data_IF_948664507570
#
_entry.id   IF_948664507570
#
_cell.length_a   1.000
_cell.length_b   1.000
_cell.length_c   1.000
_cell.angle_alpha   90.00
_cell.angle_beta   90.00
_cell.angle_gamma   90.00
#
_symmetry.space_group_name_H-M   'P 1'
#
loop_
_entity.id
_entity.type
_entity.pdbx_description
1 polymer ?
#
# COMPACT_ATOMS: atom_id res chain seq x y z
N UNK A 1 38.65 27.90 35.93
CA UNK A 1 38.26 27.78 34.73
C UNK A 1 37.66 26.76 34.22
N UNK A 2 37.46 25.53 35.00
CA UNK A 2 37.18 24.48 34.53
C UNK A 2 35.57 24.10 35.00
N UNK A 3 35.13 24.77 35.99
CA UNK A 3 33.78 24.79 36.62
C UNK A 3 32.90 25.41 35.56
N UNK A 4 32.96 25.80 35.38
CA UNK A 4 31.84 27.19 34.34
C UNK A 4 31.27 26.70 33.30
N UNK A 5 32.09 25.70 32.32
CA UNK A 5 31.79 24.55 31.13
C UNK A 5 31.14 23.24 31.59
N UNK A 6 31.41 22.90 32.68
CA UNK A 6 30.61 21.58 32.94
C UNK A 6 29.27 21.66 33.21
N UNK A 7 28.90 22.66 33.57
CA UNK A 7 27.17 22.94 34.14
C UNK A 7 26.24 22.98 32.90
N UNK A 8 26.91 23.58 31.76
CA UNK A 8 25.97 23.74 30.66
C UNK A 8 25.70 22.63 29.87
N UNK A 9 27.29 21.85 29.77
CA UNK A 9 27.27 20.42 28.83
C UNK A 9 26.15 19.38 29.79
N UNK A 10 26.03 19.38 31.15
CA UNK A 10 24.99 18.58 32.00
C UNK A 10 23.67 19.14 31.40
N UNK A 11 23.77 20.01 31.63
CA UNK A 11 22.14 21.30 31.25
C UNK A 11 21.84 20.35 29.66
N UNK A 12 22.89 20.34 28.72
CA UNK A 12 22.37 19.91 27.41
C UNK A 12 21.89 18.13 27.43
N UNK A 13 22.93 17.52 27.91
CA UNK A 13 22.87 16.29 28.33
C UNK A 13 21.51 16.16 28.81
N UNK A 14 20.62 17.01 29.99
CA UNK A 14 19.39 16.75 30.53
C UNK A 14 18.45 16.73 29.77
N UNK A 15 18.75 17.91 29.18
CA UNK A 15 17.57 18.36 27.67
C UNK A 15 17.37 17.57 26.92
N UNK A 16 18.51 17.01 26.61
CA UNK A 16 18.47 15.77 25.01
C UNK A 16 17.57 14.84 25.95
N UNK A 17 18.40 14.41 26.76
CA UNK A 17 17.75 12.44 27.64
C UNK A 17 15.99 13.57 28.04
N UNK A 18 15.46 14.33 28.12
CA UNK A 18 13.95 15.00 28.50
C UNK A 18 13.38 15.07 26.99
N UNK A 19 14.29 16.02 25.98
CA UNK A 19 13.41 15.30 24.94
C UNK A 19 13.56 14.42 24.10
N UNK A 20 13.81 13.25 24.45
CA UNK A 20 13.85 12.00 23.81
C UNK A 20 12.97 11.26 24.60
N UNK A 21 12.68 11.67 26.33
CA UNK A 21 11.74 10.54 26.84
C UNK A 21 10.58 11.65 26.30
N UNK A 22 9.78 12.61 26.53
CA UNK A 22 8.93 13.58 26.11
C UNK A 22 8.44 13.38 25.06
N UNK A 23 9.09 13.10 23.88
CA UNK A 23 8.95 12.83 22.29
C UNK A 23 8.42 11.27 22.21
N UNK A 24 8.15 10.55 23.31
CA UNK A 24 8.24 9.50 23.37
C UNK A 24 7.13 8.63 24.49
N UNK A 25 7.17 10.01 25.22
CA UNK A 25 6.02 9.38 26.57
C UNK A 25 4.40 10.65 26.87
N UNK A 26 4.49 11.50 25.55
CA UNK A 26 3.82 12.63 25.59
C UNK A 26 3.38 12.26 24.62
N UNK A 27 1.55 11.84 24.32
CA UNK A 27 1.49 11.33 23.13
C UNK A 27 0.95 13.00 21.64
N UNK A 28 1.09 14.35 22.81
CA UNK A 28 1.07 15.17 21.61
C UNK A 28 2.52 15.53 21.13
N UNK A 29 3.31 15.33 21.48
CA UNK A 29 4.75 15.05 21.10
C UNK A 29 4.99 14.05 20.25
N UNK A 30 4.52 12.75 20.58
CA UNK A 30 4.26 12.08 19.32
C UNK A 30 3.89 12.10 18.26
N UNK A 31 2.63 12.97 18.34
CA UNK A 31 1.62 13.23 16.89
C UNK A 31 2.49 14.28 16.47
N UNK A 32 3.32 15.27 16.76
CA UNK A 32 3.90 15.72 15.96
C UNK A 32 5.04 15.20 15.50
N UNK A 33 6.05 14.70 15.75
CA UNK A 33 6.64 13.89 15.40
C UNK A 33 6.22 13.21 14.41
N UNK A 34 5.40 12.36 14.01
CA UNK A 34 4.49 11.68 13.12
C UNK A 34 4.17 12.65 12.21
N UNK A 35 3.35 13.57 12.32
CA UNK A 35 3.17 15.21 11.18
C UNK A 35 4.40 15.61 10.67
N UNK A 36 5.25 16.00 11.45
CA UNK A 36 6.94 15.93 11.06
C UNK A 36 7.52 15.20 9.80
N UNK A 37 7.30 13.76 10.11
CA UNK A 37 7.75 12.67 9.30
C UNK A 37 6.81 12.23 8.24
N UNK A 38 5.99 12.46 8.08
CA UNK A 38 4.74 12.64 6.69
C UNK A 38 5.22 13.83 6.05
N UNK A 39 4.90 14.81 6.72
CA UNK A 39 5.94 16.31 5.75
C UNK A 39 7.13 16.01 5.03
N UNK A 40 7.76 15.07 5.89
CA UNK A 40 9.15 15.05 5.06
C UNK A 40 9.31 14.07 4.26
N UNK A 41 8.23 12.93 4.20
CA UNK A 41 8.03 11.70 4.12
C UNK A 41 7.11 11.99 2.37
N UNK A 42 6.73 12.73 2.21
CA UNK A 42 5.75 13.50 1.62
C UNK A 42 6.69 15.08 0.85
N UNK A 43 7.31 14.99 1.48
CA UNK A 43 8.37 16.16 0.39
C UNK A 43 9.32 15.66 0.04
N UNK A 44 10.13 14.60 0.09
CA UNK A 44 11.21 13.69 -0.23
C UNK A 44 10.55 12.87 -1.06
N UNK A 45 9.45 12.96 -1.40
CA UNK A 45 8.94 11.33 -1.88
C UNK A 45 9.91 11.48 -3.23
N UNK A 46 9.71 10.28 -3.74
CA UNK A 46 10.55 10.39 -5.08
C UNK A 46 9.53 10.43 -6.36
N UNK A 47 9.29 11.17 -7.29
CA UNK A 47 8.62 10.93 -8.04
C UNK A 47 9.27 10.51 -9.98
N UNK A 48 8.46 9.62 -10.86
CA UNK A 48 8.79 9.20 -11.29
C UNK A 48 8.47 10.25 -12.73
N UNK A 49 9.19 9.91 -14.00
CA UNK A 49 8.81 10.79 -15.18
C UNK A 49 7.76 10.58 -15.78
N UNK A 50 7.43 9.90 -15.87
CA UNK A 50 5.93 9.19 -16.01
C UNK A 50 5.30 7.72 -14.85
N UNK A 51 4.13 7.71 -15.25
CA UNK A 51 3.37 6.25 -15.08
C UNK A 51 4.12 5.03 -14.21
N UNK A 52 4.49 4.29 -13.36
CA UNK A 52 4.93 3.48 -13.15
C UNK A 52 4.67 2.44 -14.02
N UNK A 53 6.19 1.79 -14.67
CA UNK A 53 6.15 0.98 -15.92
C UNK A 53 5.88 -0.28 -15.51
N UNK A 54 5.55 -0.88 -14.69
CA UNK A 54 5.65 -2.42 -14.12
C UNK A 54 4.06 -2.83 -13.26
N UNK A 55 3.50 -1.28 -12.62
CA UNK A 55 2.61 -1.82 -11.70
C UNK A 55 1.12 -0.88 -13.14
N UNK A 56 -0.05 -1.45 -12.27
CA UNK A 56 -1.61 -0.94 -12.75
C UNK A 56 -2.72 -1.82 -11.94
N UNK A 57 -3.45 -0.65 -12.03
CA UNK A 57 -4.36 -0.78 -11.02
C UNK A 57 -5.75 -1.30 -12.02
N UNK A 58 -6.76 -2.15 -11.75
CA UNK A 58 -8.03 -2.02 -12.20
C UNK A 58 -8.77 -2.15 -11.29
N UNK A 59 -9.77 -1.21 -11.06
CA UNK A 59 -10.73 -0.38 -9.93
C UNK A 59 -12.36 -0.93 -9.98
N UNK A 60 -12.57 -1.40 -8.92
CA UNK A 60 -14.27 -1.31 -8.58
C UNK A 60 -14.09 -0.20 -7.81
N UNK A 61 -15.40 0.88 -8.86
CA UNK A 61 -15.68 2.44 -8.20
C UNK A 61 -16.91 2.30 -8.00
N UNK A 62 -17.70 3.55 -6.94
CA UNK A 62 -19.05 3.78 -7.54
C UNK A 62 -19.36 4.08 -9.27
N UNK A 63 -18.26 3.96 -10.04
CA UNK A 63 -19.58 4.01 -11.22
C UNK A 63 -19.53 2.41 -11.82
N UNK A 64 -18.26 1.76 -11.43
CA UNK A 64 -18.59 0.00 -12.08
C UNK A 64 -19.72 -0.15 -11.04
N UNK A 65 -19.91 0.46 -9.79
CA UNK A 65 -21.17 -0.05 -9.51
C UNK A 65 -22.65 0.53 -9.48
N UNK A 66 -23.07 1.25 -10.19
CA UNK A 66 -23.73 2.45 -11.12
C UNK A 66 -25.21 1.75 -10.99
N UNK A 67 -24.94 0.74 -11.75
CA UNK A 67 -25.40 -0.25 -12.96
C UNK A 67 -25.51 -1.92 -12.38
N UNK A 68 -25.49 -2.03 -11.50
CA UNK A 68 -25.47 -3.37 -10.55
C UNK A 68 -26.29 -3.08 -9.62
N UNK A 69 -27.18 -4.65 -9.18
CA UNK A 69 -28.13 -4.69 -8.78
C UNK A 69 -28.00 -4.98 -7.19
N UNK A 70 -26.42 -4.55 -6.70
CA UNK A 70 -26.03 -4.74 -5.52
C UNK A 70 -24.61 -4.29 -5.62
N UNK A 71 -23.91 -3.62 -4.39
CA UNK A 71 -22.54 -3.69 -4.02
C UNK A 71 -21.84 -4.90 -3.86
N UNK A 72 -22.00 -5.25 -3.16
CA UNK A 72 -21.17 -6.29 -2.19
C UNK A 72 -22.46 -7.81 -2.16
N UNK A 73 -22.07 -9.08 -2.56
CA UNK A 73 -20.71 -9.31 -2.88
C UNK A 73 -20.24 -8.47 -4.71
N UNK A 74 -19.27 -8.22 -4.97
CA UNK A 74 -19.13 -7.79 -6.44
C UNK A 74 -19.00 -8.95 -7.32
N UNK A 75 -20.01 -8.52 -8.51
CA UNK A 75 -20.18 -9.33 -9.21
C UNK A 75 -19.20 -10.37 -9.68
N UNK A 76 -19.56 -11.74 -9.72
CA UNK A 76 -18.25 -12.84 -9.90
C UNK A 76 -18.08 -12.83 -11.63
N UNK A 77 -19.18 -12.34 -12.70
CA UNK A 77 -19.29 -12.46 -13.83
C UNK A 77 -18.36 -11.73 -14.39
N UNK A 78 -18.48 -10.54 -13.63
CA UNK A 78 -18.13 -8.80 -13.99
C UNK A 78 -15.92 -9.35 -13.86
N UNK A 79 -15.97 -9.75 -12.44
CA UNK A 79 -14.58 -10.25 -12.50
C UNK A 79 -14.01 -11.16 -13.29
N UNK A 80 -14.87 -12.28 -13.61
CA UNK A 80 -14.18 -13.43 -14.31
C UNK A 80 -14.34 -13.17 -15.62
N UNK A 81 -14.96 -11.55 -16.28
CA UNK A 81 -14.39 -11.17 -17.62
C UNK A 81 -13.31 -10.32 -17.80
N UNK A 82 -13.08 -9.54 -16.53
CA UNK A 82 -11.86 -8.73 -16.20
C UNK A 82 -10.68 -9.56 -16.07
N UNK A 83 -10.84 -10.64 -15.44
CA UNK A 83 -10.11 -12.05 -15.47
C UNK A 83 -8.89 -12.53 -17.08
N UNK A 84 -10.31 -12.75 -17.45
CA UNK A 84 -10.14 -13.31 -18.72
C UNK A 84 -9.83 -12.40 -20.07
N UNK A 85 -10.22 -11.36 -19.98
CA UNK A 85 -9.17 -9.90 -21.02
C UNK A 85 -7.82 -10.02 -20.12
N UNK A 86 -7.95 -9.68 -19.07
CA UNK A 86 -6.36 -9.13 -18.58
C UNK A 86 -5.44 -10.57 -18.75
N UNK A 87 -5.94 -11.56 -19.06
CA UNK A 87 -4.83 -12.99 -19.64
C UNK A 87 -5.01 -12.82 -20.90
N UNK A 88 -5.67 -12.13 -21.64
CA UNK A 88 -5.51 -12.45 -23.50
C UNK A 88 -4.69 -10.93 -23.57
N UNK A 89 -4.90 -10.26 -22.57
CA UNK A 89 -3.25 -8.95 -23.14
C UNK A 89 -2.04 -9.09 -22.87
N UNK A 90 -1.80 -10.54 -21.72
CA UNK A 90 -0.24 -10.44 -21.04
C UNK A 90 0.30 -9.74 -20.62
N UNK A 91 -1.01 -9.57 -19.32
CA UNK A 91 -0.23 -9.13 -18.01
C UNK A 91 0.83 -9.97 -17.33
N UNK A 92 1.71 -9.51 -16.43
CA UNK A 92 3.10 -10.08 -16.58
C UNK A 92 2.52 -10.77 -14.71
N UNK A 93 1.22 -10.70 -14.20
CA UNK A 93 0.94 -11.06 -12.83
C UNK A 93 -0.83 -10.37 -12.67
N UNK A 94 -1.67 -11.21 -11.44
CA UNK A 94 -2.38 -10.25 -11.21
C UNK A 94 -2.64 -10.45 -9.73
N UNK A 95 -2.60 -9.31 -9.16
CA UNK A 95 -3.19 -9.71 -7.31
C UNK A 95 -4.43 -9.21 -7.11
N UNK A 96 -5.75 -10.22 -6.69
CA UNK A 96 -7.55 -9.27 -6.80
C UNK A 96 -7.13 -9.42 -5.11
N UNK A 97 -7.52 -8.20 -4.84
CA UNK A 97 -7.77 -7.62 -3.32
C UNK A 97 -9.40 -7.60 -3.47
N UNK A 98 -9.90 -8.41 -3.02
CA UNK A 98 -11.22 -9.01 -2.94
C UNK A 98 -11.14 -10.02 -1.97
N UNK A 99 -12.10 -10.23 -1.38
CA UNK A 99 -12.72 -11.72 -0.25
C UNK A 99 -13.58 -12.12 -1.01
N UNK A 100 -13.21 -13.26 -1.54
CA UNK A 100 -13.85 -14.36 -1.40
C UNK A 100 -14.70 -15.25 -0.48
N UNK A 101 -15.75 -14.70 0.44
CA UNK A 101 -15.56 -15.25 1.77
C UNK A 101 -16.93 -16.08 1.35
N UNK A 102 -17.71 -15.85 0.64
CA UNK A 102 -19.07 -16.03 0.61
C UNK A 102 -19.49 -16.47 -0.78
N UNK A 103 -20.42 -17.49 -1.33
CA UNK A 103 -21.27 -17.82 -2.08
C UNK A 103 -21.94 -16.17 -2.47
N UNK A 104 -21.65 -16.38 -4.30
CA UNK A 104 -22.91 -15.41 -5.03
C UNK A 104 -24.12 -15.90 -5.69
N UNK A 105 -23.95 -15.78 -7.07
CA UNK A 105 -24.21 -17.00 -8.03
C UNK A 105 -23.53 -17.69 -8.47
N UNK A 106 -24.48 -18.96 -8.20
CA UNK A 106 -23.57 -20.45 -8.81
C UNK A 106 -22.35 -20.50 -10.32
N UNK A 107 -23.43 -20.36 -11.62
CA UNK A 107 -22.95 -20.23 -12.21
C UNK A 107 -21.67 -18.85 -12.65
N UNK A 108 -22.02 -17.65 -11.93
CA UNK A 108 -20.72 -16.58 -12.06
C UNK A 108 -19.47 -17.35 -11.28
N UNK A 109 -19.61 -17.70 -10.11
CA UNK A 109 -18.47 -18.25 -9.38
C UNK A 109 -18.02 -19.11 -9.66
N UNK A 110 -18.64 -20.26 -10.43
CA UNK A 110 -18.18 -21.07 -11.50
C UNK A 110 -17.38 -20.46 -12.47
N UNK A 111 -17.98 -19.44 -13.12
CA UNK A 111 -17.48 -18.60 -14.20
C UNK A 111 -16.04 -18.30 -14.13
N UNK A 112 -16.00 -17.83 -12.82
CA UNK A 112 -15.12 -16.93 -12.24
C UNK A 112 -13.87 -18.05 -11.85
N UNK A 113 -14.20 -19.19 -11.09
CA UNK A 113 -12.95 -20.55 -10.67
C UNK A 113 -12.47 -20.37 -12.20
N UNK A 114 -13.19 -20.77 -13.29
CA UNK A 114 -12.54 -21.32 -14.95
C UNK A 114 -11.77 -20.00 -15.10
N UNK A 115 -11.95 -18.78 -15.22
CA UNK A 115 -11.16 -17.76 -15.69
C UNK A 115 -9.58 -17.36 -14.68
N UNK A 116 -10.10 -18.09 -13.11
CA UNK A 116 -8.61 -17.86 -12.38
C UNK A 116 -8.07 -19.32 -12.55
N UNK A 117 -8.32 -20.03 -13.20
CA UNK A 117 -7.53 -21.69 -13.25
C UNK A 117 -6.97 -21.27 -14.63
N UNK A 118 -7.43 -21.06 -15.60
CA UNK A 118 -7.06 -20.24 -17.30
C UNK A 118 -6.06 -19.32 -17.21
N UNK A 119 -5.93 -18.60 -16.19
CA UNK A 119 -5.60 -17.09 -16.26
C UNK A 119 -3.27 -17.84 -16.53
N UNK A 120 -3.11 -16.66 -17.65
CA UNK A 120 -1.71 -17.77 -18.04
C UNK A 120 -0.39 -17.32 -17.40
N UNK A 121 -0.90 -16.28 -15.99
CA UNK A 121 0.23 -15.65 -15.68
C UNK A 121 -0.21 -15.61 -13.76
N UNK A 122 1.24 -15.44 -12.97
CA UNK A 122 0.93 -16.09 -11.03
C UNK A 122 -0.65 -14.84 -11.08
N UNK A 123 -1.47 -15.89 -10.08
CA UNK A 123 -2.38 -14.95 -9.53
C UNK A 123 -2.03 -14.84 -7.83
N UNK A 124 -2.34 -13.94 -7.43
CA UNK A 124 -2.34 -13.98 -5.74
C UNK A 124 -4.00 -13.20 -5.60
N UNK A 125 -4.73 -13.72 -4.45
CA UNK A 125 -6.00 -13.63 -4.12
C UNK A 125 -5.56 -13.46 -2.74
N UNK A 126 -6.46 -12.34 -2.13
CA UNK A 126 -6.40 -11.78 -0.79
C UNK A 126 -7.44 -13.11 0.02
N UNK A 127 -6.75 -13.63 0.83
CA UNK A 127 -7.25 -14.45 1.87
C UNK A 127 -7.36 -13.39 3.21
N UNK A 128 -8.09 -14.37 4.46
CA UNK A 128 -8.45 -13.58 5.47
C UNK A 128 -8.50 -14.95 6.60
N UNK A 129 -8.45 -14.71 8.06
CA UNK A 129 -9.03 -16.27 8.76
C UNK A 129 -9.68 -15.27 9.87
N UNK A 130 -9.72 -16.21 11.29
CA UNK A 130 -9.83 -15.98 12.32
C UNK A 130 -9.56 -14.82 13.00
N UNK A 131 -8.43 -14.50 13.07
CA UNK A 131 -7.58 -13.38 13.41
C UNK A 131 -8.36 -12.36 12.67
N UNK A 132 -8.23 -11.93 11.32
CA UNK A 132 -9.05 -11.00 10.59
C UNK A 132 -10.07 -10.41 11.00
N UNK A 133 -11.21 -11.73 11.51
CA UNK A 133 -12.82 -11.58 11.91
C UNK A 133 -13.60 -12.18 11.02
N UNK A 134 -12.84 -13.21 10.45
CA UNK A 134 -13.89 -14.14 9.93
C UNK A 134 -14.46 -15.04 10.85
N UNK A 135 -15.84 -15.06 10.50
CA UNK A 135 -16.84 -16.04 10.85
C UNK A 135 -16.36 -17.46 10.28
N UNK A 136 -16.31 -18.52 11.19
CA UNK A 136 -15.47 -19.92 10.71
C UNK A 136 -16.48 -20.86 9.37
N UNK A 137 -17.67 -20.09 9.04
CA UNK A 137 -18.46 -20.32 7.62
C UNK A 137 -17.89 -19.68 6.56
N UNK A 138 -17.11 -18.54 6.94
CA UNK A 138 -16.66 -17.55 6.03
C UNK A 138 -15.05 -17.93 5.57
N UNK A 139 -14.58 -18.51 6.52
CA UNK A 139 -13.08 -19.03 6.13
C UNK A 139 -13.04 -20.37 5.29
N UNK A 140 -13.82 -21.19 6.03
CA UNK A 140 -14.21 -22.57 4.91
C UNK A 140 -14.56 -22.17 4.12
N UNK A 141 -15.44 -20.88 3.45
CA UNK A 141 -15.79 -21.02 1.59
C UNK A 141 -14.38 -20.31 1.32
N UNK A 142 -13.78 -19.46 2.10
CA UNK A 142 -12.72 -18.91 1.15
C UNK A 142 -11.66 -19.89 1.26
N UNK A 143 -11.43 -20.72 1.71
CA UNK A 143 -10.39 -21.88 1.89
C UNK A 143 -10.50 -22.96 0.87
N UNK A 144 -12.08 -23.15 0.78
CA UNK A 144 -12.66 -24.23 -0.27
C UNK A 144 -12.42 -23.07 -1.45
N UNK A 145 -12.85 -21.95 -1.90
CA UNK A 145 -12.71 -21.32 -3.21
C UNK A 145 -11.22 -20.75 -4.02
N UNK A 146 -10.15 -19.95 -2.91
CA UNK A 146 -9.24 -20.47 -3.25
C UNK A 146 -8.35 -21.81 -3.80
N UNK A 147 -8.54 -22.85 -2.76
CA UNK A 147 -8.07 -24.45 -3.36
C UNK A 147 -9.16 -24.48 -4.62
N UNK A 148 -10.37 -23.94 -4.75
CA UNK A 148 -10.74 -24.43 -6.58
C UNK A 148 -10.27 -23.98 -7.43
N UNK A 149 -9.35 -22.73 -6.84
CA UNK A 149 -8.48 -21.57 -8.16
C UNK A 149 -7.53 -22.43 -8.41
N UNK A 150 -6.74 -23.06 -7.65
CA UNK A 150 -5.25 -23.49 -6.96
C UNK A 150 -4.35 -21.96 -7.46
N UNK A 151 -4.52 -20.94 -7.38
CA UNK A 151 -4.20 -19.58 -7.49
C UNK A 151 -3.16 -19.24 -5.96
N UNK A 152 -1.95 -18.60 -5.69
CA UNK A 152 -1.39 -18.40 -4.90
C UNK A 152 -2.38 -17.67 -3.95
N UNK A 153 -2.29 -17.40 -2.37
CA UNK A 153 -2.81 -16.38 -1.76
C UNK A 153 -2.19 -16.06 -0.58
N UNK A 154 -2.77 -14.16 0.25
CA UNK A 154 -2.00 -13.88 1.00
C UNK A 154 -2.93 -12.66 1.50
N UNK A 155 -2.62 -12.36 3.10
CA UNK A 155 -3.32 -11.52 3.80
C UNK A 155 -3.09 -10.05 3.70
N UNK A 156 -3.97 -9.58 2.37
CA UNK A 156 -3.67 -7.67 2.17
C UNK A 156 -4.00 -6.84 3.51
N UNK A 157 -3.13 -7.22 4.80
CA UNK A 157 -3.26 -6.53 6.13
C UNK A 157 -2.52 -5.50 5.54
N UNK A 158 -3.02 -4.23 6.66
CA UNK A 158 -2.16 -3.23 6.43
C UNK A 158 -2.02 -2.56 7.57
N UNK A 159 -0.87 -2.25 8.10
CA UNK A 159 -0.50 -1.62 9.39
C UNK A 159 -0.58 -0.18 9.55
N UNK A 160 -2.49 -0.06 10.44
CA UNK A 160 -2.47 1.55 10.46
C UNK A 160 -2.42 1.71 11.95
N UNK A 161 -1.51 2.94 11.73
CA UNK A 161 -0.63 3.59 13.20
C UNK A 161 -2.19 4.14 14.14
N UNK A 162 -2.01 4.30 15.00
CA UNK A 162 -3.36 4.93 16.06
C UNK A 162 -3.81 5.81 15.52
N UNK A 163 -2.97 7.11 14.58
CA UNK A 163 -3.68 8.40 14.21
C UNK A 163 -4.58 8.17 12.81
N UNK A 164 -4.65 6.54 12.13
CA UNK A 164 -5.50 6.38 11.18
C UNK A 164 -4.76 6.11 9.85
N UNK A 165 -3.23 6.71 10.11
CA UNK A 165 -2.42 6.36 8.48
C UNK A 165 -1.75 5.21 8.40
N UNK A 166 -1.44 5.08 7.21
CA UNK A 166 -0.63 3.28 7.11
C UNK A 166 0.86 4.31 6.56
N UNK A 167 1.90 3.54 7.15
CA UNK A 167 3.26 4.35 6.47
C UNK A 167 3.84 3.28 6.56
N UNK A 168 3.90 1.78 7.86
CA UNK A 168 4.65 1.01 7.30
C UNK A 168 4.23 -0.63 6.70
N UNK A 169 5.16 -1.38 6.43
CA UNK A 169 5.12 -2.72 6.20
C UNK A 169 4.58 -3.54 7.12
N UNK A 170 3.47 -4.52 6.72
CA UNK A 170 2.49 -5.20 7.03
C UNK A 170 3.20 -6.97 6.63
N UNK A 171 3.03 -7.65 7.52
CA UNK A 171 3.48 -9.04 7.04
C UNK A 171 4.77 -9.88 6.14
N UNK A 172 5.75 -8.54 6.07
CA UNK A 172 6.95 -9.20 5.71
C UNK A 172 6.65 -9.81 4.33
N UNK A 173 7.71 -10.56 4.21
CA UNK A 173 7.80 -11.54 2.58
C UNK A 173 6.41 -12.66 2.72
N UNK A 174 5.63 -12.65 3.96
CA UNK A 174 4.65 -13.50 3.62
C UNK A 174 2.98 -12.09 3.19
N UNK A 175 3.24 -10.87 3.53
CA UNK A 175 2.37 -9.97 2.73
C UNK A 175 1.98 -10.20 1.52
N UNK A 176 0.73 -9.50 1.37
CA UNK A 176 -0.12 -9.71 -0.62
C UNK A 176 1.23 -8.96 -1.39
N UNK A 177 1.76 -7.48 -1.16
CA UNK A 177 2.58 -7.34 -2.07
C UNK A 177 3.80 -7.90 -2.86
N UNK A 178 4.14 -9.08 -1.27
CA UNK A 178 5.50 -9.36 -1.37
C UNK A 178 5.12 -10.08 -2.38
N UNK A 179 4.26 -11.25 -2.01
CA UNK A 179 3.56 -12.62 -2.48
C UNK A 179 3.29 -12.07 -3.93
N UNK A 180 3.04 -10.60 -4.81
CA UNK A 180 2.99 -11.20 -5.78
C UNK A 180 4.16 -10.41 -6.79
N UNK A 181 5.21 -9.91 -5.48
CA UNK A 181 6.05 -9.59 -6.23
C UNK A 181 6.91 -10.99 -6.55
N UNK A 182 7.15 -11.69 -6.16
CA UNK A 182 7.55 -13.30 -6.22
C UNK A 182 8.95 -13.19 -5.96
N UNK A 183 9.74 -14.16 -6.41
CA UNK A 183 11.27 -13.02 -6.50
C UNK A 183 12.14 -12.45 -6.66
N UNK A 184 11.18 -11.28 -7.41
CA UNK A 184 11.56 -9.74 -7.79
C UNK A 184 11.79 -9.28 -7.07
N UNK A 185 13.48 -8.84 -6.31
CA UNK A 185 13.83 -7.54 -5.53
C UNK A 185 13.37 -8.56 -4.04
N UNK A 186 14.29 -7.12 -3.37
CA UNK A 186 14.55 -7.74 -1.97
C UNK A 186 12.81 -7.06 -1.18
N UNK A 187 12.09 -7.85 -0.26
CA UNK A 187 10.93 -7.51 0.55
C UNK A 187 11.59 -6.87 1.32
N UNK A 188 10.76 -5.75 2.13
CA UNK A 188 10.97 -4.69 2.96
C UNK A 188 11.12 -5.91 4.27
N UNK A 189 11.83 -5.63 5.99
CA UNK A 189 11.20 -5.97 6.70
C UNK A 189 9.93 -5.62 7.50
N UNK A 190 9.48 -6.74 8.49
CA UNK A 190 7.92 -5.99 8.67
C UNK A 190 8.53 -4.75 9.61
N UNK A 191 7.23 -3.96 9.85
CA UNK A 191 7.27 -2.61 10.21
C UNK A 191 8.81 -1.67 9.64
N UNK A 192 9.01 -2.04 8.75
CA UNK A 192 9.89 -0.54 7.68
C UNK A 192 9.15 -0.04 6.95
N UNK A 193 9.48 1.51 6.66
CA UNK A 193 8.39 2.41 5.88
C UNK A 193 8.28 2.19 4.49
N UNK A 194 7.08 2.37 4.13
CA UNK A 194 6.79 2.03 2.94
C UNK A 194 6.98 3.67 1.99
N UNK A 195 7.54 3.61 0.93
CA UNK A 195 8.39 4.39 -0.15
C UNK A 195 6.98 5.04 -0.99
N UNK A 196 6.65 5.57 -0.31
CA UNK A 196 5.25 6.06 -1.14
C UNK A 196 6.01 7.09 -2.51
N UNK A 197 5.48 6.71 -4.12
CA UNK A 197 5.96 7.57 -4.36
C UNK A 197 4.84 9.21 -4.63
N UNK A 198 5.57 10.02 -5.11
CA UNK A 198 4.96 11.44 -5.61
C UNK A 198 4.41 11.30 -6.53
N UNK A 199 3.28 12.37 -7.21
CA UNK A 199 2.67 12.24 -8.01
C UNK A 199 3.87 12.25 -9.45
N UNK A 200 3.92 11.93 -10.64
CA UNK A 200 4.60 11.84 -11.71
C UNK A 200 5.06 13.04 -12.10
N UNK A 201 5.89 13.87 -12.66
CA UNK A 201 6.60 14.60 -13.36
C UNK A 201 5.65 15.17 -14.49
N UNK A 202 5.12 14.12 -15.62
CA UNK A 202 4.16 14.07 -16.27
C UNK A 202 2.61 14.63 -16.32
N UNK A 203 2.21 14.60 -14.68
CA UNK A 203 0.66 14.86 -14.20
C UNK A 203 -0.36 13.99 -14.15
N UNK A 204 0.37 12.66 -14.57
CA UNK A 204 -0.54 11.00 -14.63
C UNK A 204 -0.46 10.53 -13.40
N UNK A 205 -1.18 9.78 -13.24
CA UNK A 205 -1.01 9.31 -11.88
C UNK A 205 0.02 8.28 -12.20
N UNK A 206 0.11 8.02 -10.68
CA UNK A 206 1.06 7.13 -10.43
C UNK A 206 1.37 6.01 -10.95
N UNK A 207 0.05 5.37 -10.65
CA UNK A 207 -0.36 3.88 -11.79
C UNK A 207 -1.19 4.17 -12.83
N UNK A 208 -1.14 3.41 -14.34
CA UNK A 208 -2.45 3.11 -14.63
C UNK A 208 -3.51 2.42 -13.94
N UNK A 209 -4.73 3.14 -14.03
CA UNK A 209 -5.79 2.70 -13.49
C UNK A 209 -6.50 3.05 -14.21
N UNK A 210 -7.31 1.74 -14.44
CA UNK A 210 -9.34 1.43 -15.30
C UNK A 210 -9.93 1.29 -14.42
N UNK A 211 -11.03 1.38 -14.62
CA UNK A 211 -12.55 1.47 -13.95
C UNK A 211 -12.49 -0.50 -14.41
N UNK A 212 -13.00 -1.41 -14.13
CA UNK A 212 -13.27 -2.98 -14.08
C UNK A 212 -14.16 -2.71 -15.13
N UNK A 213 -15.69 -2.20 -15.52
CA UNK A 213 -15.98 -2.60 -16.47
C UNK A 213 -16.05 -1.75 -17.63
N UNK A 214 -14.61 -1.46 -17.77
CA UNK A 214 -14.44 -0.28 -18.86
C UNK A 214 -13.53 -1.55 -19.63
N UNK A 215 -13.05 -2.70 -18.90
CA UNK A 215 -12.38 -3.65 -19.72
C UNK A 215 -12.85 -4.67 -20.97
N UNK A 216 -13.66 -5.09 -20.61
CA UNK A 216 -14.45 -5.44 -22.02
C UNK A 216 -14.47 -4.79 -23.58
N UNK A 217 -15.04 -3.79 -22.51
CA UNK A 217 -15.51 -2.29 -24.16
C UNK A 217 -14.21 -1.78 -24.29
N UNK A 218 -13.18 -1.29 -23.96
CA UNK A 218 -11.91 -1.00 -24.18
C UNK A 218 -11.51 -2.19 -25.13
N UNK A 219 -11.21 -3.35 -24.72
CA UNK A 219 -10.40 -4.53 -25.48
C UNK A 219 -11.01 -4.64 -27.14
N UNK A 220 -12.56 -4.50 -26.68
CA UNK A 220 -12.95 -4.51 -28.37
C UNK A 220 -12.19 -3.12 -28.95
N UNK A 221 -12.71 -2.02 -28.63
CA UNK A 221 -12.54 -0.84 -29.54
C UNK A 221 -11.21 -0.16 -29.36
N UNK A 222 -10.57 -0.68 -28.40
CA UNK A 222 -8.79 -0.25 -28.71
C UNK A 222 -8.29 -1.02 -27.54
N UNK A 223 -7.78 -2.33 -28.13
CA UNK A 223 -6.85 -3.36 -27.77
C UNK A 223 -5.07 -2.68 -27.63
N UNK A 224 -4.88 -1.93 -28.48
CA UNK A 224 -3.76 -0.94 -28.79
C UNK A 224 -2.94 -0.29 -27.43
N UNK A 225 -4.14 0.43 -27.03
CA UNK A 225 -4.25 1.28 -26.24
C UNK A 225 -4.32 0.23 -24.70
N UNK A 226 -5.16 -0.16 -24.37
CA UNK A 226 -4.96 -1.43 -23.17
C UNK A 226 -3.39 -2.25 -23.04
N UNK A 227 -2.79 -2.79 -24.48
CA UNK A 227 -1.45 -3.21 -24.44
C UNK A 227 -0.76 -2.38 -23.81
N UNK A 228 -0.45 -0.94 -24.51
CA UNK A 228 0.34 -0.07 -24.06
C UNK A 228 -0.18 0.32 -22.14
N UNK A 229 -1.33 0.18 -21.89
CA UNK A 229 -1.50 0.34 -20.12
C UNK A 229 -0.88 -0.42 -19.41
N UNK A 230 -1.40 -2.04 -19.61
CA UNK A 230 -1.54 -3.12 -18.95
C UNK A 230 -0.03 -4.35 -19.27
N UNK A 231 -0.07 -3.92 -20.42
CA UNK A 231 1.25 -5.07 -21.11
C UNK A 231 2.11 -5.58 -20.16
N UNK A 232 2.35 -6.95 -19.86
CA UNK A 232 4.09 -7.28 -19.28
C UNK A 232 3.78 -6.80 -17.47
N UNK A 233 2.60 -5.71 -17.20
CA UNK A 233 2.76 -5.07 -16.00
C UNK A 233 2.09 -6.25 -15.10
N UNK A 234 2.34 -6.05 -13.04
CA UNK A 234 1.68 -6.85 -12.53
C UNK A 234 0.25 -5.52 -12.06
N UNK A 235 -0.97 -6.22 -12.48
CA UNK A 235 -2.31 -5.47 -12.31
C UNK A 235 -2.62 -6.30 -10.34
N UNK A 236 -3.12 -5.30 -10.32
CA UNK A 236 -3.86 -5.11 -8.98
C UNK A 236 -5.07 -5.04 -9.03
N UNK A 237 -6.23 -5.91 -9.15
CA UNK A 237 -7.54 -5.63 -9.11
C UNK A 237 -8.53 -5.66 -7.52
N UNK A 238 -9.07 -4.33 -7.51
CA UNK A 238 -9.36 -4.24 -6.03
C UNK A 238 -10.41 -2.76 -6.12
N UNK A 239 -10.68 -2.66 -4.66
CA UNK A 239 -11.76 -1.85 -4.75
C UNK A 239 -11.37 -0.66 -4.75
N UNK A 240 -11.92 0.79 -5.14
CA UNK A 240 -11.79 2.25 -4.79
C UNK A 240 -12.92 3.06 -4.59
N UNK A 241 -13.27 2.79 -3.47
CA UNK A 241 -15.07 3.37 -2.91
C UNK A 241 -14.89 4.68 -2.00
N UNK A 242 -15.61 5.55 -1.70
CA UNK A 242 -15.73 6.51 -0.85
C UNK A 242 -15.93 5.89 0.84
N UNK A 243 -14.98 6.28 1.41
CA UNK A 243 -15.27 5.31 3.13
C UNK A 243 -15.02 4.25 2.82
N UNK A 244 -14.64 3.49 2.29
CA UNK A 244 -14.69 1.49 2.03
C UNK A 244 -12.99 1.91 1.89
N UNK A 245 -12.34 1.12 2.74
CA UNK A 245 -11.07 0.80 3.05
C UNK A 245 -9.86 2.10 2.36
N UNK A 246 -10.33 3.00 2.47
CA UNK A 246 -9.36 4.37 2.48
C UNK A 246 -8.77 4.58 3.62
N UNK A 247 -7.18 4.99 3.36
CA UNK A 247 -6.35 5.35 4.75
C UNK A 247 -6.05 6.62 4.07
N UNK A 248 -5.41 7.24 5.36
CA UNK A 248 -4.37 8.20 5.35
C UNK A 248 -3.08 7.48 5.26
N UNK A 249 -2.32 8.19 4.45
CA UNK A 249 -1.04 8.28 3.48
C UNK A 249 -0.41 9.38 4.33
N UNK A 250 1.02 9.03 4.00
CA UNK A 250 2.22 10.69 4.61
C UNK A 250 1.79 11.80 3.30
N UNK A 251 1.34 10.81 2.18
CA UNK A 251 1.04 11.85 0.88
C UNK A 251 0.17 12.89 0.95
N UNK A 252 -0.88 12.53 2.27
CA UNK A 252 -2.09 13.38 2.30
C UNK A 252 -1.59 14.70 3.06
N UNK A 253 -0.43 14.96 3.99
CA UNK A 253 0.39 15.79 4.81
C UNK A 253 0.74 17.31 3.93
N UNK A 254 0.45 16.76 2.06
CA UNK A 254 0.45 18.08 1.31
C UNK A 254 -0.47 18.05 0.29
N UNK A 255 -1.54 16.65 0.39
CA UNK A 255 -2.85 16.96 -0.53
C UNK A 255 -3.75 17.45 -0.15
N UNK A 256 -3.54 17.07 1.18
CA UNK A 256 -5.18 17.26 1.97
C UNK A 256 -5.81 15.83 2.37
N UNK A 257 -6.76 15.86 3.12
CA UNK A 257 -7.45 14.99 3.43
C UNK A 257 -8.81 14.06 2.21
N UNK A 258 -8.60 15.08 1.63
CA UNK A 258 -9.24 14.43 0.22
C UNK A 258 -8.07 13.34 -0.79
N UNK A 259 -6.78 13.32 0.15
CA UNK A 259 -6.00 12.19 -0.32
C UNK A 259 -5.29 11.19 0.16
N UNK A 260 -6.98 10.77 1.27
CA UNK A 260 -6.89 9.22 1.77
C UNK A 260 -6.69 7.93 0.48
N UNK A 261 -5.83 7.00 0.57
CA UNK A 261 -5.36 6.30 -0.71
C UNK A 261 -6.53 5.09 -0.06
N UNK A 262 -6.34 4.56 -1.85
CA UNK A 262 -7.47 2.81 -1.31
C UNK A 262 -6.11 2.13 -0.75
N UNK A 263 -7.06 1.32 -0.50
CA UNK A 263 -5.72 -0.03 0.12
C UNK A 263 -5.09 -0.70 -0.60
N UNK A 264 -5.80 -1.08 -1.97
CA UNK A 264 -5.28 -1.41 -3.39
C UNK A 264 -4.39 -0.65 -4.37
N UNK A 265 -4.45 0.27 -3.86
CA UNK A 265 -3.65 1.65 -4.24
C UNK A 265 -2.12 1.52 -2.92
N UNK A 266 -2.24 1.55 -2.29
CA UNK A 266 -1.36 1.33 -1.10
C UNK A 266 -0.46 0.43 -1.21
N UNK A 267 -1.16 -1.41 -1.77
CA UNK A 267 -0.53 -2.72 -2.26
C UNK A 267 0.28 -2.58 -3.27
N UNK A 268 -0.06 -1.17 -4.25
CA UNK A 268 0.42 -1.18 -5.86
C UNK A 268 1.82 -0.46 -5.61
N UNK A 269 1.93 0.24 -3.94
CA UNK A 269 3.27 1.36 -3.98
C UNK A 269 4.02 0.42 -3.30
N UNK A 270 3.68 -0.24 -2.25
CA UNK A 270 4.19 -1.24 -1.61
C UNK A 270 4.81 -2.52 -3.13
N UNK A 271 4.10 -3.17 -3.92
CA UNK A 271 4.82 -3.87 -4.97
C UNK A 271 5.25 -2.91 -6.12
N UNK A 272 5.52 -1.78 -5.99
CA UNK A 272 6.14 -1.05 -6.91
C UNK A 272 7.80 -0.89 -6.12
N UNK A 273 7.63 -0.86 -4.71
CA UNK A 273 8.24 -0.46 -4.09
C UNK A 273 9.60 -1.75 -3.80
N UNK A 274 8.85 -3.16 -3.74
CA UNK A 274 9.98 -4.16 -3.98
C UNK A 274 10.45 -4.17 -5.47
N UNK A 275 9.55 -3.73 -6.48
CA UNK A 275 10.54 -4.02 -7.87
C UNK A 275 10.98 -3.10 -7.92
N UNK A 276 11.17 -2.06 -7.46
CA UNK A 276 12.33 -1.07 -7.83
C UNK A 276 13.42 -0.88 -6.98
N UNK A 277 13.34 -1.89 -5.83
CA UNK A 277 14.50 -1.91 -4.78
C UNK A 277 14.30 -0.70 -3.93
N UNK A 278 13.10 -0.20 -3.81
CA UNK A 278 13.53 1.60 -3.29
C UNK A 278 13.18 0.85 -1.64
N UNK A 279 13.79 2.30 -1.10
CA UNK A 279 14.31 2.13 0.98
C UNK A 279 13.94 3.22 1.35
N UNK A 280 13.35 3.54 2.52
CA UNK A 280 13.14 4.58 3.38
C UNK A 280 14.18 4.17 4.29
N UNK A 281 15.12 4.87 4.67
CA UNK A 281 16.02 4.86 5.66
C UNK A 281 15.55 5.79 6.87
N UNK A 282 15.58 4.81 8.19
CA UNK A 282 15.18 5.67 9.21
C UNK A 282 16.43 5.80 10.38
N UNK A 283 16.65 6.72 10.94
CA UNK A 283 17.52 6.77 11.90
C UNK A 283 17.29 6.30 12.94
N UNK A 284 18.32 4.95 13.53
CA UNK A 284 17.86 4.33 14.22
C UNK A 284 18.04 5.01 15.90
N UNK A 285 16.99 4.71 16.87
CA UNK A 285 17.31 5.40 18.26
C UNK A 285 18.72 6.22 18.64
N UNK A 286 19.62 5.27 18.61
CA UNK A 286 21.05 5.72 18.69
C UNK A 286 21.68 7.26 18.12
N UNK A 287 21.30 6.84 16.60
CA UNK A 287 21.74 7.81 15.47
C UNK A 287 20.97 9.23 16.47
N UNK A 288 19.39 8.93 16.23
CA UNK A 288 18.53 10.19 16.71
C UNK A 288 18.92 10.99 18.18
N UNK A 289 19.27 9.94 19.07
CA UNK A 289 19.53 10.36 20.48
C UNK A 289 20.94 11.26 20.13
N UNK A 290 22.13 11.09 19.26
CA UNK A 290 23.17 11.51 19.10
C UNK A 290 22.67 12.90 18.45
N UNK A 291 22.26 13.11 17.28
CA UNK A 291 21.99 13.99 16.60
C UNK A 291 21.16 15.13 17.88
N UNK A 292 20.15 14.73 18.36
CA UNK A 292 19.14 15.63 19.19
C UNK A 292 20.60 16.16 20.40
N UNK A 293 21.43 14.81 20.86
CA UNK A 293 22.62 15.80 21.82
C UNK A 293 23.93 17.07 21.08
N UNK A 294 23.79 16.63 19.92
CA UNK A 294 24.89 17.45 19.04
C UNK A 294 24.34 18.44 18.86
N UNK A 295 23.00 18.95 18.74
CA UNK A 295 22.11 20.28 18.56
C UNK A 295 22.03 20.86 19.57
N UNK A 296 21.47 20.12 20.80
CA UNK A 296 21.64 20.51 22.27
C UNK A 296 23.09 21.29 22.42
N UNK A 297 24.40 20.48 22.22
CA UNK A 297 25.67 21.19 22.44
C UNK A 297 25.89 21.96 22.31
N UNK A 298 25.49 22.01 20.19
CA UNK A 298 25.36 23.89 19.40
C UNK A 298 24.55 24.75 20.24
N UNK A 299 23.68 24.25 20.51
CA UNK A 299 22.75 25.28 21.14
C UNK A 299 23.02 26.27 22.37
N UNK A 300 23.83 25.28 23.41
CA UNK A 300 24.88 26.08 24.51
C UNK A 300 25.92 26.89 23.90
N UNK A 301 26.48 26.27 22.83
CA UNK A 301 27.74 27.30 22.19
C UNK A 301 27.16 28.55 21.54
N UNK A 302 25.95 28.33 21.03
CA UNK A 302 25.50 29.59 20.53
C UNK A 302 25.11 30.46 21.53
N UNK A 303 24.46 29.98 22.52
CA UNK A 303 24.60 30.77 23.98
C UNK A 303 25.19 31.24 24.68
N UNK A 304 26.71 31.01 24.40
CA UNK A 304 27.71 31.66 25.08
C UNK A 304 28.40 32.78 24.35
N UNK A 305 28.14 32.85 22.50
CA UNK A 305 28.47 34.09 21.78
C UNK A 305 27.50 34.91 22.31
#
# INVERSE_FOLDING_TARGET
MTRARVAPAIVAVLVAAACVFLSRAWPLAAAAEDRLADLRAAAFAPHLPAQHPRVALVLVTEETLADLPYRSPVDRGLIAAAVSALGDLGVAGLGIDILFDRASEPEKDAALVAALKAFPAPVVLASAGAADGLAPAQTAYLDSFIAATGANHAVPALQVDPDGAVRRWSGGAAGFAATLAGESGRVPEADARIAFLGPPEDGADVFAQLPIHALPALAALNRAALEAALKGKIVLLGADLPGIDRHRTPLAARAGAAADMAGVEIHAHMLGQVLDGRRVGEAGPAAAAALILVLALLGVLLAHW
#
